data_IF_950707704445
#
_entry.id   IF_950707704445
#
_cell.length_a   1.000
_cell.length_b   1.000
_cell.length_c   1.000
_cell.angle_alpha   90.00
_cell.angle_beta   90.00
_cell.angle_gamma   90.00
#
_symmetry.space_group_name_H-M   'P 1'
#
loop_
_entity.id
_entity.type
_entity.pdbx_description
1 polymer ?
#
# COMPACT_ATOMS: atom_id res chain seq x y z
N UNK A 1 9.79 17.70 33.96
CA UNK A 1 10.06 17.10 32.50
C UNK A 1 8.86 17.71 31.51
N UNK A 2 8.84 17.95 31.14
CA UNK A 2 7.73 18.37 29.63
C UNK A 2 8.48 17.06 28.63
N UNK A 3 7.41 16.34 28.36
CA UNK A 3 7.67 15.28 27.28
C UNK A 3 6.95 15.20 25.64
N UNK A 4 8.67 15.52 25.33
CA UNK A 4 8.54 16.38 23.75
C UNK A 4 7.73 15.21 22.63
N UNK A 5 7.92 14.00 23.01
CA UNK A 5 7.39 13.19 22.03
C UNK A 5 7.31 11.85 22.74
N UNK A 6 6.52 10.59 22.76
CA UNK A 6 6.32 9.25 23.42
C UNK A 6 6.86 8.55 22.00
N UNK A 7 7.90 7.86 22.05
CA UNK A 7 8.49 6.95 20.53
C UNK A 7 8.12 5.60 21.32
N UNK A 8 7.44 4.62 20.08
CA UNK A 8 7.63 3.54 21.14
C UNK A 8 7.88 2.39 19.56
N UNK A 9 8.29 1.18 19.46
CA UNK A 9 9.12 0.25 18.86
C UNK A 9 7.51 -0.53 18.65
N UNK A 10 7.06 -1.25 17.96
CA UNK A 10 6.09 -2.64 17.87
C UNK A 10 4.74 -2.56 16.58
N UNK A 11 3.84 -2.97 16.92
CA UNK A 11 2.31 -3.33 16.20
C UNK A 11 1.61 -2.47 16.20
N UNK A 12 0.04 -2.84 16.06
CA UNK A 12 -1.08 -1.86 16.33
C UNK A 12 -1.56 -2.18 17.63
N UNK A 13 -1.50 -3.06 18.47
CA UNK A 13 -1.23 -3.66 19.28
C UNK A 13 -0.72 -3.03 20.34
N UNK A 14 0.84 -2.38 20.21
CA UNK A 14 1.75 -1.96 21.13
C UNK A 14 1.20 -0.81 20.90
N UNK A 15 0.72 0.37 19.67
CA UNK A 15 0.01 1.07 19.62
C UNK A 15 -1.01 1.68 20.46
N UNK A 16 -1.90 0.76 20.45
CA UNK A 16 -2.97 0.68 21.84
C UNK A 16 -2.70 0.69 22.95
N UNK A 17 -1.71 0.03 23.04
CA UNK A 17 -1.53 -0.44 24.80
C UNK A 17 -0.50 0.90 25.19
N UNK A 18 -0.10 1.82 24.13
CA UNK A 18 0.74 3.09 24.38
C UNK A 18 -0.28 3.96 24.49
N UNK A 19 -1.39 4.50 23.80
CA UNK A 19 -2.48 4.89 24.07
C UNK A 19 -3.35 5.34 25.06
N UNK A 20 -3.65 3.97 25.39
CA UNK A 20 -4.66 4.05 26.75
C UNK A 20 -3.73 4.83 27.38
N UNK A 21 -2.74 4.93 27.71
CA UNK A 21 -2.15 5.80 29.02
C UNK A 21 -1.45 7.51 28.69
N UNK A 22 -1.94 8.03 27.40
CA UNK A 22 -1.91 9.26 26.95
C UNK A 22 -2.57 10.22 27.49
N UNK A 23 -2.02 11.01 27.92
CA UNK A 23 -2.89 12.33 27.61
C UNK A 23 -3.01 12.88 26.84
N UNK A 24 -4.27 14.14 26.71
CA UNK A 24 -4.74 14.56 25.64
C UNK A 24 -3.46 15.87 24.51
N UNK A 25 -2.39 15.91 25.07
CA UNK A 25 -1.43 16.73 24.49
C UNK A 25 -0.49 16.18 24.29
N UNK A 26 0.33 14.57 24.71
CA UNK A 26 0.80 13.71 24.32
C UNK A 26 0.94 13.52 22.53
N UNK A 27 2.66 13.75 22.48
CA UNK A 27 2.85 13.46 20.95
C UNK A 27 3.18 11.95 20.72
N UNK A 28 3.32 11.40 19.88
CA UNK A 28 3.64 10.13 20.01
C UNK A 28 4.20 10.26 18.74
N UNK A 29 4.79 8.97 18.43
CA UNK A 29 5.62 8.38 17.36
C UNK A 29 5.97 7.14 16.98
N UNK A 30 5.01 6.03 16.45
CA UNK A 30 5.58 5.01 16.52
C UNK A 30 6.83 4.50 15.41
N UNK A 31 7.42 3.38 15.70
CA UNK A 31 8.43 2.76 15.22
C UNK A 31 8.23 1.50 14.70
N UNK A 32 7.78 0.76 13.43
CA UNK A 32 6.99 -0.22 12.80
C UNK A 32 8.24 -1.09 13.25
N UNK A 33 7.68 -2.41 13.94
CA UNK A 33 8.52 -3.15 14.04
C UNK A 33 8.36 -4.64 13.23
N UNK A 34 7.22 -4.45 12.06
CA UNK A 34 7.00 -5.28 11.00
C UNK A 34 5.84 -4.86 9.89
N UNK A 35 5.47 -5.27 8.83
CA UNK A 35 4.77 -5.30 7.94
C UNK A 35 3.46 -5.27 7.74
N UNK A 36 2.79 -4.76 9.02
CA UNK A 36 1.17 -4.72 8.84
C UNK A 36 0.04 -3.93 9.95
N UNK A 37 0.97 -2.71 10.00
CA UNK A 37 0.41 -1.47 10.70
C UNK A 37 -0.74 -0.66 10.20
N UNK A 38 -1.81 -0.43 10.75
CA UNK A 38 -3.09 -0.10 9.80
C UNK A 38 -3.26 1.63 11.02
N UNK A 39 -2.19 1.22 12.25
CA UNK A 39 -2.47 2.67 12.50
C UNK A 39 -1.69 3.74 12.05
N UNK A 40 -2.62 4.89 12.02
CA UNK A 40 -1.89 6.29 11.24
C UNK A 40 -0.90 6.72 12.30
N UNK A 41 -0.06 6.18 13.24
CA UNK A 41 0.78 6.52 14.34
C UNK A 41 2.03 6.19 14.03
N UNK A 42 2.58 5.04 12.94
CA UNK A 42 3.37 4.61 12.98
C UNK A 42 4.05 5.37 11.65
N UNK A 43 5.81 5.94 12.31
CA UNK A 43 6.30 6.21 11.06
C UNK A 43 6.33 5.51 9.63
N UNK A 44 7.08 6.02 8.17
CA UNK A 44 6.73 5.24 7.35
C UNK A 44 8.12 4.03 7.39
N UNK A 45 8.96 4.22 8.39
CA UNK A 45 10.24 3.30 8.57
C UNK A 45 11.29 4.21 9.86
N UNK A 46 11.85 3.35 10.06
CA UNK A 46 13.09 3.87 11.48
C UNK A 46 14.07 4.82 11.23
N UNK A 47 14.40 4.82 9.62
CA UNK A 47 14.83 5.85 9.19
C UNK A 47 14.53 7.15 9.01
N UNK A 48 12.69 6.98 8.67
CA UNK A 48 12.08 7.84 8.42
C UNK A 48 11.48 8.52 10.07
N UNK A 49 11.54 7.55 10.61
CA UNK A 49 11.04 8.34 12.45
C UNK A 49 12.31 9.16 13.18
N UNK A 50 13.67 8.45 12.42
CA UNK A 50 15.04 8.93 12.72
C UNK A 50 15.30 10.53 12.41
N UNK A 51 14.60 11.03 11.27
CA UNK A 51 14.67 11.92 10.26
C UNK A 51 13.79 12.75 11.02
N UNK A 52 12.02 12.43 11.45
CA UNK A 52 10.91 12.87 12.26
C UNK A 52 11.58 13.51 13.93
N UNK A 53 12.61 12.73 14.38
CA UNK A 53 13.00 12.85 15.26
C UNK A 53 14.11 14.13 15.10
N UNK A 54 14.92 14.14 14.61
CA UNK A 54 16.21 15.22 14.10
C UNK A 54 15.44 16.64 13.48
N UNK A 55 14.40 16.52 13.34
CA UNK A 55 13.28 17.80 13.13
C UNK A 55 12.66 18.04 13.88
N UNK A 56 12.30 17.37 15.04
CA UNK A 56 12.00 17.99 16.60
C UNK A 56 13.25 18.40 17.14
N UNK A 57 14.61 17.97 17.25
CA UNK A 57 15.35 18.30 17.93
C UNK A 57 15.67 19.99 17.11
N UNK A 58 15.48 20.15 16.04
CA UNK A 58 15.49 21.07 15.32
C UNK A 58 14.69 22.19 15.41
N UNK A 59 13.42 22.16 16.31
CA UNK A 59 12.35 23.17 16.18
C UNK A 59 11.41 22.95 14.76
N UNK A 60 11.59 21.87 13.61
CA UNK A 60 10.60 22.42 12.45
C UNK A 60 10.13 20.53 12.27
N UNK A 61 9.60 20.14 13.02
CA UNK A 61 8.49 19.25 12.83
C UNK A 61 7.14 19.35 13.02
N UNK A 62 6.20 19.02 12.26
CA UNK A 62 5.03 19.27 13.00
C UNK A 62 4.14 18.75 13.54
N UNK A 63 2.43 18.23 13.86
CA UNK A 63 2.25 17.56 14.91
C UNK A 63 1.09 17.43 13.44
N UNK A 64 0.31 15.90 13.74
CA UNK A 64 -0.92 16.09 13.16
C UNK A 64 -1.60 15.16 13.82
N UNK A 65 -3.08 14.96 14.17
CA UNK A 65 -4.03 13.79 14.17
C UNK A 65 -4.03 12.45 13.43
N UNK A 66 -3.77 11.34 14.14
CA UNK A 66 -4.06 10.08 13.56
C UNK A 66 -5.18 9.34 14.70
N UNK A 67 -5.09 8.16 13.79
CA UNK A 67 -6.05 7.00 13.78
C UNK A 67 -5.32 5.93 14.48
N UNK A 68 -5.46 5.41 15.57
CA UNK A 68 -5.66 4.27 16.05
C UNK A 68 -6.13 3.29 15.66
N UNK A 69 -6.45 2.49 15.27
CA UNK A 69 -7.08 1.28 14.52
C UNK A 69 -6.89 -0.12 14.99
N UNK A 70 -7.99 -0.56 15.55
CA UNK A 70 -7.98 -2.33 16.10
C UNK A 70 -8.46 -2.76 14.36
N UNK A 71 -7.95 -4.75 14.75
CA UNK A 71 -7.88 -5.09 13.77
C UNK A 71 -8.65 -6.26 14.61
N UNK A 72 -10.01 -6.40 13.92
CA UNK A 72 -10.70 -8.00 14.71
C UNK A 72 -9.74 -9.02 13.89
N UNK A 73 -9.20 -9.51 14.49
CA UNK A 73 -8.05 -10.94 13.78
C UNK A 73 -9.01 -12.21 13.47
N UNK A 74 -10.07 -11.72 13.86
CA UNK A 74 -11.52 -13.41 13.81
C UNK A 74 -11.91 -12.47 12.65
N UNK A 75 -13.02 -11.83 12.39
CA UNK A 75 -13.23 -11.24 11.14
C UNK A 75 -11.96 -11.16 9.53
N UNK A 76 -10.98 -11.07 10.11
CA UNK A 76 -9.73 -11.39 8.92
C UNK A 76 -9.38 -12.66 8.62
N UNK A 77 -9.53 -13.38 9.33
CA UNK A 77 -9.74 -14.82 9.00
C UNK A 77 -11.33 -15.45 7.99
N UNK A 78 -11.97 -14.52 8.59
CA UNK A 78 -13.12 -14.88 7.22
C UNK A 78 -12.87 -14.12 6.16
N UNK A 79 -11.83 -13.04 5.58
CA UNK A 79 -11.78 -11.99 4.72
C UNK A 79 -12.95 -10.87 4.59
N UNK A 80 -12.87 -10.54 6.12
CA UNK A 80 -14.01 -9.02 5.98
C UNK A 80 -12.40 -8.38 6.65
N UNK A 81 -12.27 -6.98 6.19
CA UNK A 81 -11.89 -6.31 6.87
C UNK A 81 -12.64 -5.40 7.51
N UNK A 82 -12.63 -5.11 8.83
CA UNK A 82 -13.40 -4.60 9.76
C UNK A 82 -11.65 -3.95 10.59
N UNK A 83 -11.69 -2.72 10.12
CA UNK A 83 -10.78 -1.86 11.14
C UNK A 83 -12.04 -1.24 12.05
N UNK A 84 -11.96 -1.22 13.66
CA UNK A 84 -12.63 -0.32 14.11
C UNK A 84 -11.55 0.74 14.81
N UNK A 85 -12.13 1.99 14.33
CA UNK A 85 -11.45 3.27 15.41
C UNK A 85 -11.06 3.13 16.69
N UNK A 86 -9.90 2.72 17.06
CA UNK A 86 -9.91 2.52 18.64
C UNK A 86 -9.95 4.58 19.17
N UNK A 87 -8.74 5.07 18.90
CA UNK A 87 -8.58 5.99 19.65
C UNK A 87 -8.11 7.43 18.36
N UNK A 88 -8.21 8.66 18.38
CA UNK A 88 -7.37 9.82 18.16
C UNK A 88 -6.42 10.49 18.55
N UNK A 89 -4.91 10.04 18.08
CA UNK A 89 -3.90 10.95 19.01
C UNK A 89 -3.23 11.58 18.07
N UNK A 90 -2.19 12.76 19.13
CA UNK A 90 -1.36 13.54 18.21
C UNK A 90 0.02 12.56 17.80
N UNK A 91 0.46 12.87 16.75
CA UNK A 91 1.75 12.11 15.88
C UNK A 91 2.87 13.28 15.76
N UNK A 92 3.97 13.11 15.87
CA UNK A 92 5.26 13.54 15.04
C UNK A 92 5.12 13.42 13.75
N UNK A 93 5.08 14.54 12.99
CA UNK A 93 5.08 13.97 11.21
C UNK A 93 3.61 14.41 10.91
N UNK A 94 3.79 14.84 9.53
CA UNK A 94 2.68 15.07 8.49
C UNK A 94 2.30 13.92 7.68
N UNK A 95 0.69 13.66 7.72
CA UNK A 95 0.15 12.46 7.50
C UNK A 95 0.59 12.20 6.12
N UNK A 96 1.85 12.70 5.70
CA UNK A 96 2.53 11.49 4.49
C UNK A 96 3.72 11.12 4.51
N UNK A 97 3.80 11.25 6.29
CA UNK A 97 5.21 10.55 6.61
C UNK A 97 4.87 10.07 7.74
N UNK A 98 3.93 9.57 8.24
CA UNK A 98 2.87 8.75 9.19
C UNK A 98 2.23 7.61 8.24
N UNK A 99 2.11 6.47 8.90
CA UNK A 99 1.52 5.51 8.23
C UNK A 99 0.20 5.34 7.94
N UNK A 100 -0.71 6.36 7.37
CA UNK A 100 -2.18 6.61 7.26
C UNK A 100 -2.94 5.19 7.78
N UNK A 101 -4.21 5.21 8.39
CA UNK A 101 -4.47 4.26 8.23
C UNK A 101 -5.82 4.00 7.99
N UNK A 102 -6.47 2.97 7.22
CA UNK A 102 -7.25 3.04 5.99
C UNK A 102 -8.65 3.35 6.16
N UNK A 103 -8.54 4.54 6.99
CA UNK A 103 -10.17 5.27 7.69
C UNK A 103 -10.24 6.41 6.99
N UNK A 104 -10.57 7.11 6.21
CA UNK A 104 -10.57 7.81 4.98
C UNK A 104 -10.23 8.39 3.87
N UNK A 105 -10.08 7.57 2.96
CA UNK A 105 -10.18 7.37 1.39
C UNK A 105 -11.61 8.10 1.29
N UNK A 106 -11.54 9.10 0.52
CA UNK A 106 -12.60 9.14 -0.19
C UNK A 106 -13.39 8.13 -1.32
N UNK A 107 -14.68 7.63 -1.15
CA UNK A 107 -15.17 6.43 -1.59
C UNK A 107 -14.85 6.66 -3.63
N UNK A 108 -14.06 5.68 -3.88
CA UNK A 108 -13.34 5.81 -5.30
C UNK A 108 -14.96 5.49 -6.44
N UNK A 109 -14.93 6.66 -7.41
CA UNK A 109 -16.21 6.51 -7.71
C UNK A 109 -16.47 5.62 -8.55
N UNK A 110 -17.46 4.97 -8.97
CA UNK A 110 -17.65 3.33 -9.70
C UNK A 110 -17.51 4.14 -11.35
N UNK A 111 -17.48 5.57 -11.70
CA UNK A 111 -17.22 5.55 -12.63
C UNK A 111 -15.46 5.59 -13.01
N UNK A 112 -15.03 6.23 -12.23
CA UNK A 112 -13.56 5.82 -12.02
C UNK A 112 -12.49 4.65 -12.27
N UNK A 113 -13.67 3.52 -11.32
CA UNK A 113 -12.98 2.09 -11.30
C UNK A 113 -13.43 1.27 -12.24
N UNK A 114 -14.75 1.48 -13.54
CA UNK A 114 -15.40 1.21 -14.40
C UNK A 114 -13.90 1.20 -15.49
N UNK A 115 -13.47 2.48 -15.46
CA UNK A 115 -12.19 3.37 -16.24
C UNK A 115 -11.39 2.73 -16.16
N UNK A 116 -10.65 2.49 -15.37
CA UNK A 116 -9.51 1.62 -14.61
C UNK A 116 -10.09 -0.04 -15.43
N UNK A 117 -10.81 -0.61 -15.23
CA UNK A 117 -11.06 -2.13 -15.27
C UNK A 117 -11.18 -1.79 -17.08
N UNK A 118 -11.69 -0.99 -17.98
CA UNK A 118 -11.59 -1.21 -19.29
C UNK A 118 -10.54 -0.59 -19.91
N UNK A 119 -9.29 -0.08 -18.83
CA UNK A 119 -8.31 0.37 -19.26
C UNK A 119 -7.36 -0.96 -18.96
N UNK A 120 -7.84 -2.12 -18.08
CA UNK A 120 -6.80 -3.00 -17.56
C UNK A 120 -7.46 -4.37 -19.01
N UNK A 121 -8.19 -4.18 -19.35
CA UNK A 121 -8.71 -5.39 -20.18
C UNK A 121 -8.36 -5.12 -21.57
N UNK A 122 -7.74 -3.90 -22.21
CA UNK A 122 -7.43 -3.64 -23.03
C UNK A 122 -5.79 -3.57 -23.27
N UNK A 123 -5.06 -3.79 -22.14
CA UNK A 123 -3.31 -3.72 -21.97
C UNK A 123 -3.05 -5.27 -21.62
N UNK A 124 -4.11 -5.91 -20.61
CA UNK A 124 -3.96 -7.10 -20.36
C UNK A 124 -3.92 -8.37 -21.56
N UNK A 125 -2.48 -8.94 -21.63
CA UNK A 125 -2.14 -9.91 -22.70
C UNK A 125 -2.93 -11.18 -22.21
N UNK A 126 -3.53 -11.95 -23.07
CA UNK A 126 -4.13 -13.11 -22.79
C UNK A 126 -3.30 -14.33 -22.50
N UNK A 127 -2.15 -13.95 -23.15
CA UNK A 127 -1.17 -15.24 -23.40
C UNK A 127 -0.22 -14.80 -22.04
N UNK A 128 -0.01 -13.89 -21.76
CA UNK A 128 0.84 -13.06 -19.92
C UNK A 128 -0.10 -14.23 -19.00
N UNK A 129 0.56 -14.67 -17.80
CA UNK A 129 0.16 -14.98 -16.66
C UNK A 129 0.37 -13.17 -15.99
N UNK A 130 -1.08 -13.01 -16.17
CA UNK A 130 -1.22 -11.55 -15.23
C UNK A 130 -2.08 -11.60 -13.60
N UNK A 131 -0.78 -11.10 -12.49
CA UNK A 131 -0.87 -10.94 -11.42
C UNK A 131 -1.67 -10.01 -11.08
N UNK A 132 -2.98 -10.36 -10.39
CA UNK A 132 -3.50 -9.02 -9.38
C UNK A 132 -2.96 -9.18 -8.21
N UNK A 133 -2.41 -7.99 -8.14
CA UNK A 133 -2.28 -7.49 -6.50
C UNK A 133 -3.23 -7.19 -5.63
N UNK A 134 -3.09 -7.08 -4.08
CA UNK A 134 -4.36 -6.93 -3.27
C UNK A 134 -4.79 -5.34 -3.15
N UNK A 135 -6.17 -5.44 -2.60
CA UNK A 135 -6.32 -4.40 -2.47
C UNK A 135 -7.80 -3.93 -3.06
N UNK A 136 -8.29 -3.31 -2.66
CA UNK A 136 -10.07 -2.97 -3.42
C UNK A 136 -10.40 -2.12 -4.25
N UNK A 137 -9.36 -1.56 -4.91
CA UNK A 137 -9.30 -0.83 -6.49
C UNK A 137 -9.07 -2.13 -7.47
N UNK A 138 -7.81 -3.08 -7.18
CA UNK A 138 -7.94 -4.14 -7.96
C UNK A 138 -8.60 -5.31 -7.84
N UNK A 139 -9.50 -5.43 -7.06
CA UNK A 139 -11.01 -6.32 -7.08
C UNK A 139 -11.75 -5.60 -7.37
N UNK A 140 -12.23 -4.38 -7.42
CA UNK A 140 -13.13 -3.88 -8.25
C UNK A 140 -12.69 -3.85 -9.58
N UNK A 141 -11.90 -3.88 -10.06
CA UNK A 141 -10.93 -3.88 -11.84
C UNK A 141 -11.43 -5.46 -11.79
N UNK A 142 -11.18 -6.42 -11.22
CA UNK A 142 -11.49 -7.80 -11.49
C UNK A 142 -12.96 -8.18 -11.39
N UNK A 143 -14.05 -7.39 -10.65
CA UNK A 143 -15.38 -7.50 -10.99
C UNK A 143 -15.82 -6.90 -12.38
N UNK A 144 -14.95 -6.30 -12.06
CA UNK A 144 -15.41 -5.23 -13.54
C UNK A 144 -15.18 -5.93 -15.25
N UNK A 145 -14.34 -7.07 -14.80
CA UNK A 145 -13.34 -8.09 -15.92
C UNK A 145 -14.42 -9.82 -15.40
N UNK A 146 -15.14 -9.52 -15.11
CA UNK A 146 -15.89 -10.81 -14.25
C UNK A 146 -14.77 -11.78 -13.66
N UNK A 147 -13.50 -11.27 -13.12
CA UNK A 147 -13.09 -12.37 -12.80
C UNK A 147 -13.38 -12.19 -10.98
N UNK A 148 -13.42 -13.14 -10.03
CA UNK A 148 -12.94 -13.21 -8.93
C UNK A 148 -11.56 -12.96 -8.17
N UNK A 149 -11.43 -11.97 -6.97
CA UNK A 149 -10.42 -11.50 -6.66
C UNK A 149 -10.29 -11.61 -5.01
N UNK A 150 -9.08 -12.11 -4.09
CA UNK A 150 -9.10 -11.68 -2.92
C UNK A 150 -8.40 -10.51 -2.63
N UNK A 151 -8.77 -10.02 -1.64
CA UNK A 151 -8.55 -8.64 -1.12
C UNK A 151 -6.87 -8.46 -0.27
N UNK A 152 -6.70 -9.60 0.21
CA UNK A 152 -5.59 -9.60 0.94
C UNK A 152 -4.42 -10.63 0.21
N UNK A 153 -4.41 -11.28 -1.05
CA UNK A 153 -3.77 -12.19 -1.70
C UNK A 153 -3.25 -11.23 -3.04
N UNK A 154 -2.33 -12.53 -3.43
CA UNK A 154 -2.19 -12.39 -5.02
C UNK A 154 -2.96 -13.20 -6.22
N UNK A 155 -3.62 -13.01 -6.91
CA UNK A 155 -4.32 -14.21 -7.75
C UNK A 155 -3.44 -13.55 -8.92
N UNK A 156 -3.64 -15.23 -9.36
CA UNK A 156 -3.04 -15.14 -11.02
C UNK A 156 -4.25 -15.25 -12.14
N UNK A 157 -4.41 -14.36 -12.89
CA UNK A 157 -5.34 -14.68 -14.03
C UNK A 157 -4.62 -15.32 -15.44
N UNK A 158 -5.44 -15.92 -15.93
CA UNK A 158 -5.00 -16.22 -17.63
C UNK A 158 -5.65 -16.20 -18.54
N UNK A 159 -5.47 -15.98 -19.60
CA UNK A 159 -6.33 -16.43 -20.74
C UNK A 159 -8.18 -15.98 -20.14
N UNK A 160 -8.15 -14.75 -19.59
CA UNK A 160 -9.35 -14.63 -18.31
C UNK A 160 -10.57 -15.03 -17.78
N UNK A 161 -9.37 -15.89 -17.04
CA UNK A 161 -9.96 -16.80 -15.88
C UNK A 161 -8.87 -17.09 -15.24
N UNK A 162 -9.65 -16.92 -13.61
CA UNK A 162 -8.83 -17.06 -12.86
C UNK A 162 -8.08 -18.21 -12.07
N UNK A 163 -6.89 -18.61 -12.77
CA UNK A 163 -6.17 -20.14 -12.72
C UNK A 163 -5.75 -20.39 -11.13
N UNK A 164 -5.43 -18.98 -10.28
CA UNK A 164 -4.85 -19.44 -9.02
C UNK A 164 -5.16 -18.35 -8.13
N UNK A 165 -5.79 -18.41 -7.11
CA UNK A 165 -6.03 -17.06 -5.70
C UNK A 165 -5.61 -17.67 -4.87
N UNK A 166 -5.06 -16.17 -4.31
CA UNK A 166 -4.36 -15.85 -2.83
C UNK A 166 -3.08 -17.03 -2.74
N UNK A 167 -2.59 -16.38 -3.83
CA UNK A 167 -0.95 -17.14 -3.87
C UNK A 167 0.02 -16.92 -3.23
N UNK A 168 0.90 -18.08 -2.43
CA UNK A 168 2.14 -17.57 -1.81
C UNK A 168 3.27 -17.41 -3.03
N UNK A 169 4.37 -16.71 -2.50
CA UNK A 169 5.48 -16.36 -2.98
C UNK A 169 5.90 -17.86 -3.48
N UNK A 170 5.84 -18.79 -3.69
CA UNK A 170 6.38 -20.34 -4.57
C UNK A 170 5.29 -20.87 -5.18
N UNK A 171 4.31 -20.54 -4.86
CA UNK A 171 2.95 -20.71 -6.13
C UNK A 171 3.51 -19.80 -7.35
N UNK A 172 3.35 -18.41 -7.36
CA UNK A 172 3.73 -17.57 -7.98
C UNK A 172 5.26 -17.81 -9.04
N UNK A 173 6.09 -18.78 -8.08
CA UNK A 173 7.34 -18.96 -8.97
C UNK A 173 6.79 -19.83 -9.72
N UNK A 174 6.06 -21.26 -9.46
CA UNK A 174 5.60 -22.53 -10.05
C UNK A 174 4.91 -21.93 -11.38
N UNK A 175 3.91 -20.80 -10.75
CA UNK A 175 2.67 -20.81 -12.26
C UNK A 175 3.39 -19.88 -13.63
N UNK A 176 4.18 -18.76 -12.64
CA UNK A 176 4.95 -17.78 -13.61
C UNK A 176 6.32 -18.84 -14.26
N UNK A 177 6.99 -20.03 -14.00
CA UNK A 177 7.77 -20.22 -14.27
C UNK A 177 8.20 -20.16 -16.20
N UNK A 178 9.22 -19.48 -17.11
CA UNK A 178 8.95 -19.24 -18.32
C UNK A 178 7.90 -18.70 -19.02
N UNK A 179 6.92 -18.26 -17.98
CA UNK A 179 6.44 -17.23 -18.73
C UNK A 179 6.32 -15.79 -18.59
N UNK A 180 5.83 -15.19 -19.78
CA UNK A 180 5.57 -13.47 -19.71
C UNK A 180 4.69 -13.23 -18.43
N UNK A 181 5.13 -12.48 -17.59
CA UNK A 181 4.50 -11.58 -16.47
C UNK A 181 4.08 -10.55 -16.88
N UNK A 182 2.36 -10.54 -16.52
CA UNK A 182 2.27 -8.51 -16.28
C UNK A 182 1.90 -8.61 -14.61
N UNK A 183 1.48 -7.54 -14.42
CA UNK A 183 1.03 -7.20 -12.82
C UNK A 183 -0.26 -5.84 -12.51
N UNK A 184 -1.24 -6.42 -12.36
CA UNK A 184 -1.63 -5.18 -11.77
C UNK A 184 -2.00 -4.76 -10.43
N UNK A 185 -1.65 -3.58 -10.05
CA UNK A 185 -0.91 -2.70 -8.73
C UNK A 185 -1.68 -1.83 -8.59
N UNK A 186 -2.06 -1.19 -7.61
CA UNK A 186 -2.85 0.14 -6.92
C UNK A 186 -1.86 0.21 -5.61
N UNK A 187 -1.63 1.74 -5.47
CA UNK A 187 -0.54 1.94 -4.60
C UNK A 187 -1.71 1.90 -2.80
N UNK A 188 -0.97 1.46 -1.90
CA UNK A 188 -1.45 0.91 -0.61
C UNK A 188 -1.97 3.36 0.06
N UNK A 189 -3.66 3.02 -0.26
CA UNK A 189 -4.14 4.03 0.33
C UNK A 189 -3.67 5.29 1.84
N UNK A 190 -3.48 6.06 1.41
CA UNK A 190 -2.37 6.96 2.82
C UNK A 190 -1.40 6.50 2.93
N UNK A 191 -0.96 5.62 2.14
CA UNK A 191 0.50 5.14 2.51
C UNK A 191 1.49 5.48 1.28
N UNK A 192 1.29 4.99 0.11
CA UNK A 192 1.68 5.20 -1.37
C UNK A 192 2.86 4.63 -1.70
N UNK A 193 2.94 3.30 -1.11
CA UNK A 193 3.63 2.08 -1.63
C UNK A 193 2.97 1.32 -2.21
N UNK A 194 3.98 0.91 -3.45
CA UNK A 194 3.41 0.11 -4.74
C UNK A 194 4.08 -1.49 -4.59
N UNK A 195 5.42 -1.43 -3.61
CA UNK A 195 6.04 -2.84 -3.72
C UNK A 195 6.33 -3.00 -2.71
N UNK A 196 6.58 -4.19 -2.04
CA UNK A 196 7.01 -4.48 -0.62
C UNK A 196 6.01 -4.70 0.32
N UNK A 197 5.43 -3.60 0.56
CA UNK A 197 4.50 -3.21 1.78
C UNK A 197 3.32 -4.03 0.97
N UNK A 198 2.13 -5.04 1.79
CA UNK A 198 1.03 -5.25 1.66
C UNK A 198 0.94 -6.31 0.49
N UNK A 199 2.14 -6.38 -0.41
CA UNK A 199 2.32 -7.72 -1.25
C UNK A 199 3.50 -8.41 -1.58
N UNK A 200 4.18 -8.75 -0.38
CA UNK A 200 5.26 -9.44 0.05
C UNK A 200 5.53 -10.51 -0.76
N UNK A 201 4.50 -11.71 -1.44
CA UNK A 201 4.45 -12.50 -2.54
C UNK A 201 5.18 -11.87 -3.77
N UNK A 202 4.95 -10.73 -4.15
CA UNK A 202 6.17 -10.21 -5.31
C UNK A 202 7.15 -10.47 -4.72
N UNK A 203 7.88 -10.96 -4.48
CA UNK A 203 9.21 -11.10 -4.15
C UNK A 203 10.39 -10.92 -4.99
N UNK A 204 11.63 -10.81 -5.10
CA UNK A 204 12.76 -10.26 -5.20
C UNK A 204 12.77 -11.34 -6.66
N UNK A 205 12.33 -12.65 -6.95
CA UNK A 205 12.77 -13.82 -8.03
C UNK A 205 11.37 -13.27 -9.13
N UNK A 206 9.86 -12.85 -8.27
CA UNK A 206 8.97 -12.16 -9.43
C UNK A 206 9.33 -11.01 -9.79
N UNK A 207 9.74 -10.09 -9.32
CA UNK A 207 9.78 -8.46 -9.22
C UNK A 207 11.27 -8.42 -10.52
N UNK A 208 12.16 -9.46 -10.73
CA UNK A 208 12.95 -9.61 -11.59
C UNK A 208 12.79 -10.22 -13.22
N UNK A 209 11.72 -10.64 -12.88
CA UNK A 209 11.25 -10.73 -14.27
C UNK A 209 10.10 -10.10 -14.77
N UNK A 210 9.77 -9.19 -14.11
CA UNK A 210 9.08 -8.06 -14.39
C UNK A 210 9.63 -6.60 -15.17
N UNK A 211 9.25 -6.55 -16.02
CA UNK A 211 9.81 -5.21 -16.69
C UNK A 211 8.66 -3.95 -16.30
N UNK A 212 9.07 -2.94 -16.58
CA UNK A 212 8.18 -1.45 -15.65
C UNK A 212 6.82 -1.46 -16.72
N UNK A 213 7.22 -1.89 -17.98
CA UNK A 213 5.96 -1.90 -18.70
C UNK A 213 5.10 -2.73 -18.51
N UNK A 214 5.23 -3.51 -17.99
CA UNK A 214 4.43 -5.34 -17.56
C UNK A 214 3.69 -4.51 -16.27
N UNK A 215 4.35 -3.57 -15.69
CA UNK A 215 3.54 -3.50 -14.14
C UNK A 215 2.47 -2.14 -14.17
N UNK A 216 1.21 -2.38 -14.36
CA UNK A 216 0.40 -1.67 -14.76
C UNK A 216 -0.38 -1.20 -13.29
N UNK A 217 0.17 0.34 -12.73
CA UNK A 217 -0.35 0.91 -11.83
C UNK A 217 -1.07 1.55 -11.90
N UNK A 218 -2.62 1.05 -11.34
CA UNK A 218 -3.80 1.65 -10.69
C UNK A 218 -4.27 2.57 -9.73
N UNK A 219 -4.69 3.47 -10.03
CA UNK A 219 -4.96 4.66 -8.86
C UNK A 219 -5.94 5.60 -9.40
N UNK A 220 -6.95 5.38 -8.62
CA UNK A 220 -8.20 6.61 -8.94
C UNK A 220 -7.96 7.99 -8.91
N UNK A 221 -8.10 9.06 -9.24
CA UNK A 221 -7.90 10.26 -9.41
C UNK A 221 -8.10 10.64 -7.87
N UNK A 222 -8.83 9.54 -7.18
CA UNK A 222 -9.42 10.76 -6.04
C UNK A 222 -8.18 10.08 -5.16
N UNK A 223 -8.06 8.64 -5.12
CA UNK A 223 -6.79 7.94 -4.12
C UNK A 223 -5.64 8.52 -4.66
N UNK A 224 -5.36 9.27 -5.73
CA UNK A 224 -3.92 9.96 -6.34
C UNK A 224 -3.75 11.52 -5.38
N UNK A 225 -5.33 12.27 -5.54
CA UNK A 225 -5.09 13.39 -4.77
C UNK A 225 -4.88 13.03 -3.46
N UNK A 226 -5.30 11.97 -2.28
CA UNK A 226 -5.23 11.43 -0.94
C UNK A 226 -3.69 11.57 -1.07
N UNK A 227 -2.83 10.52 -2.34
CA UNK A 227 -1.26 10.75 -1.90
C UNK A 227 -0.85 11.71 -2.56
N UNK A 228 -1.36 13.14 -2.44
CA UNK A 228 -1.00 14.18 -2.86
C UNK A 228 -0.17 14.23 -4.21
N UNK A 229 -0.57 13.47 -5.34
CA UNK A 229 0.22 13.74 -6.34
C UNK A 229 1.09 12.85 -6.30
N UNK A 230 1.93 11.81 -5.13
CA UNK A 230 2.80 10.87 -5.10
C UNK A 230 4.13 11.49 -4.39
N UNK A 231 5.01 11.40 -4.34
CA UNK A 231 5.39 9.92 -5.09
C UNK A 231 5.21 8.40 -4.44
N UNK A 232 5.32 7.97 -5.21
CA UNK A 232 5.22 6.22 -4.63
C UNK A 232 6.47 5.61 -3.89
N UNK A 233 6.31 4.80 -3.42
CA UNK A 233 7.33 4.22 -2.68
C UNK A 233 7.35 2.53 -3.00
N UNK A 234 8.93 2.34 -3.36
CA UNK A 234 9.25 0.77 -3.87
C UNK A 234 9.95 0.47 -2.51
N UNK A 235 9.71 -0.40 -1.86
CA UNK A 235 9.88 -0.87 -0.41
C UNK A 235 10.87 -2.71 -0.97
N UNK A 236 11.80 -2.77 -1.55
CA UNK A 236 12.46 -3.70 -2.04
C UNK A 236 13.75 -3.32 -1.58
N UNK A 237 14.58 -4.37 -1.11
CA UNK A 237 15.44 -4.47 -0.60
C UNK A 237 17.03 -4.25 -1.53
N UNK A 238 16.82 -5.16 -2.78
CA UNK A 238 17.73 -5.28 -4.00
C UNK A 238 17.97 -4.03 -4.67
N UNK A 239 19.20 -3.49 -4.59
CA UNK A 239 19.54 -1.91 -5.30
C UNK A 239 18.87 -1.93 -7.18
N UNK A 240 19.10 -3.47 -7.66
CA UNK A 240 19.15 -3.61 -9.02
C UNK A 240 17.13 -3.36 -9.12
N UNK A 241 16.51 -4.01 -8.58
CA UNK A 241 14.92 -3.81 -8.89
C UNK A 241 14.51 -2.36 -7.97
N UNK A 242 15.40 -1.68 -7.19
CA UNK A 242 15.01 -0.53 -6.62
C UNK A 242 15.54 0.53 -8.22
N UNK A 243 16.61 0.30 -8.80
CA UNK A 243 16.64 1.09 -9.70
C UNK A 243 16.02 0.96 -10.98
N UNK A 244 15.67 -0.35 -10.97
CA UNK A 244 14.61 -0.86 -12.28
C UNK A 244 13.02 -0.06 -11.83
N UNK A 245 12.60 0.23 -10.90
CA UNK A 245 11.08 0.19 -10.92
C UNK A 245 10.99 1.62 -10.29
N UNK A 246 12.01 2.69 -9.96
CA UNK A 246 12.27 3.37 -9.46
C UNK A 246 12.01 4.99 -10.78
N UNK A 247 11.82 6.09 -10.57
CA UNK A 247 11.92 7.21 -11.65
C UNK A 247 10.40 7.86 -12.16
N UNK A 248 10.38 8.65 -13.16
CA UNK A 248 8.93 8.79 -13.86
C UNK A 248 8.30 7.60 -13.94
N UNK A 249 6.82 7.36 -13.91
CA UNK A 249 6.30 6.11 -14.17
C UNK A 249 4.37 6.87 -14.56
N UNK A 250 4.01 6.42 -15.48
CA UNK A 250 2.54 6.25 -15.91
C UNK A 250 2.18 5.49 -15.27
N UNK A 251 1.01 6.38 -14.50
CA UNK A 251 -0.10 5.62 -13.96
C UNK A 251 -1.69 5.47 -14.54
N UNK A 252 -1.97 4.79 -15.01
CA UNK A 252 -3.46 4.38 -14.95
C UNK A 252 -4.58 4.82 -13.88
N UNK A 253 -5.09 6.58 -14.52
CA UNK A 253 -6.15 6.94 -13.62
C UNK A 253 -7.89 6.94 -14.15
N UNK A 254 -8.04 5.95 -15.76
CA UNK A 254 -8.80 5.78 -16.14
C UNK A 254 -8.68 5.22 -17.52
N UNK A 255 -9.89 4.94 -18.19
CA UNK A 255 -9.74 4.76 -19.70
C UNK A 255 -9.53 5.87 -20.27
N UNK A 256 -8.23 5.15 -21.37
CA UNK A 256 -7.06 6.46 -21.59
C UNK A 256 -6.64 7.40 -21.43
N UNK A 257 -6.62 7.61 -19.86
CA UNK A 257 -5.98 8.19 -19.13
C UNK A 257 -5.04 7.66 -17.92
N UNK A 258 -4.02 8.81 -18.33
CA UNK A 258 -2.82 7.98 -17.54
C UNK A 258 -1.96 9.71 -16.38
N UNK A 259 -1.46 9.86 -15.54
CA UNK A 259 -0.66 10.49 -14.70
C UNK A 259 0.60 10.00 -14.62
N UNK A 260 1.54 11.10 -14.54
CA UNK A 260 2.90 10.84 -14.88
C UNK A 260 3.38 11.00 -13.15
N UNK A 261 3.78 10.25 -12.22
CA UNK A 261 4.06 9.84 -10.77
C UNK A 261 5.14 9.46 -10.73
N UNK A 262 5.75 9.51 -10.13
CA UNK A 262 7.52 9.50 -9.56
C UNK A 262 7.38 8.29 -8.70
N UNK A 263 8.33 7.19 -9.03
CA UNK A 263 8.09 6.16 -7.74
C UNK A 263 9.66 6.24 -7.07
N UNK A 264 9.57 6.10 -5.76
CA UNK A 264 11.24 6.46 -5.10
C UNK A 264 11.39 5.54 -4.38
N UNK A 265 12.39 5.06 -3.88
CA UNK A 265 12.87 3.91 -2.91
C UNK A 265 12.53 4.07 -1.59
N UNK A 266 11.60 3.41 -0.87
CA UNK A 266 11.17 3.67 0.09
C UNK A 266 12.58 4.08 1.60
#
# INVERSE_FOLDING_TARGET
>A
MELDVITFVGGDGTARDVAARLGPDDVLLGIPAGVKMQSGVFARSPESAAALVAQLAQGRATTSTAEIVDIDEQARREGIISSVLYERVKVLGSGRQVQGGKLGSRPESQDSLAGLAKECHARMDPDAMCLLGPGTTVSAIAGGLNLESTLLGVDVVHRGRVVAADCSAAQLHDLTRGQRIQVVLSPIGGQGFLFGRGNQQLDTQILHQLDPQDVFIVCTPEKLGELGGGPLYVDVEDPVLRSKFTGLRRIITGFRQEAAVRLVAA
#
